data_IF_955252832570
#
_entry.id   IF_955252832570
#
_cell.length_a   1.000
_cell.length_b   1.000
_cell.length_c   1.000
_cell.angle_alpha   90.00
_cell.angle_beta   90.00
_cell.angle_gamma   90.00
#
_symmetry.space_group_name_H-M   'P 1'
#
loop_
_entity.id
_entity.type
_entity.pdbx_description
1 polymer ?
#
# COMPACT_ATOMS: atom_id res chain seq x y z
N UNK A 1 5.49 49.27 21.74
CA UNK A 1 5.21 49.02 20.92
C UNK A 1 5.48 47.37 20.42
N UNK A 2 5.13 46.34 21.75
CA UNK A 2 5.78 45.21 21.93
C UNK A 2 4.95 43.64 21.39
N UNK A 3 3.60 44.01 20.72
CA UNK A 3 2.37 42.76 21.27
C UNK A 3 2.37 42.45 19.68
N UNK A 4 3.19 42.69 18.27
CA UNK A 4 3.09 41.90 16.90
C UNK A 4 3.83 40.50 17.15
N UNK A 5 4.77 40.34 17.64
CA UNK A 5 5.32 39.19 17.74
C UNK A 5 4.97 37.68 18.41
N UNK A 6 3.41 38.37 18.99
CA UNK A 6 3.12 36.80 19.84
C UNK A 6 1.89 35.92 19.10
N UNK A 7 0.69 36.67 17.52
CA UNK A 7 0.79 36.31 17.36
C UNK A 7 0.83 35.91 15.75
N UNK A 8 1.99 35.88 15.57
CA UNK A 8 2.54 35.00 14.19
C UNK A 8 3.13 33.54 14.49
N UNK A 9 3.53 33.07 16.37
CA UNK A 9 3.90 32.05 16.54
C UNK A 9 3.20 30.59 16.00
N UNK A 10 1.24 30.71 16.61
CA UNK A 10 0.41 30.02 16.77
C UNK A 10 0.04 30.02 15.50
N UNK A 11 0.39 30.60 14.27
CA UNK A 11 -0.35 30.78 13.21
C UNK A 11 0.73 29.48 12.42
N UNK A 12 2.56 29.80 12.72
CA UNK A 12 3.20 29.00 12.18
C UNK A 12 3.55 27.60 12.91
N UNK A 13 3.01 27.06 14.01
CA UNK A 13 2.47 26.20 14.74
C UNK A 13 1.43 25.26 14.18
N UNK A 14 0.73 25.78 13.80
CA UNK A 14 -0.79 25.46 13.34
C UNK A 14 -0.27 25.21 11.70
N UNK A 15 0.66 25.96 10.72
CA UNK A 15 0.93 25.52 9.54
C UNK A 15 1.85 24.11 9.94
N UNK A 16 2.44 23.83 10.86
CA UNK A 16 3.75 22.69 10.81
C UNK A 16 2.94 21.46 11.36
N UNK A 17 1.91 21.59 12.12
CA UNK A 17 1.03 20.87 12.26
C UNK A 17 0.03 20.04 11.16
N UNK A 18 -0.65 20.91 10.42
CA UNK A 18 -0.93 20.46 9.42
C UNK A 18 -0.40 19.92 8.23
N UNK A 19 1.04 20.46 8.20
CA UNK A 19 1.59 20.09 7.14
C UNK A 19 2.27 18.63 7.56
N UNK A 20 2.57 18.69 8.78
CA UNK A 20 2.99 16.89 8.89
C UNK A 20 1.59 16.37 9.00
N UNK A 21 0.39 16.60 9.69
CA UNK A 21 -0.40 15.83 9.66
C UNK A 21 -1.09 15.18 8.13
N UNK A 22 -0.57 15.88 6.69
CA UNK A 22 -0.75 15.82 5.69
C UNK A 22 0.06 14.90 5.00
N UNK A 23 1.45 14.77 5.24
CA UNK A 23 2.66 14.36 5.43
C UNK A 23 2.18 12.76 5.76
N UNK A 24 2.32 12.37 7.04
CA UNK A 24 1.79 11.59 7.86
C UNK A 24 0.57 10.62 6.78
N UNK A 25 -0.65 10.99 6.68
CA UNK A 25 -1.34 10.27 5.92
C UNK A 25 -1.16 10.31 4.32
N UNK A 26 0.06 11.17 3.90
CA UNK A 26 0.14 10.44 2.64
C UNK A 26 1.34 9.70 2.90
N UNK A 27 1.89 8.79 3.66
CA UNK A 27 2.54 8.06 4.05
C UNK A 27 1.51 6.45 4.39
N UNK A 28 0.65 6.68 5.03
CA UNK A 28 -0.39 5.89 5.27
C UNK A 28 -1.46 5.18 4.40
N UNK A 29 -1.80 6.04 3.21
CA UNK A 29 -2.51 6.15 2.32
C UNK A 29 -1.36 5.18 0.68
N UNK A 30 -0.03 5.70 0.93
CA UNK A 30 1.13 4.97 -0.19
C UNK A 30 1.30 3.87 0.48
N UNK A 31 1.70 3.53 1.77
CA UNK A 31 1.77 2.18 1.93
C UNK A 31 1.62 1.11 1.64
N UNK A 32 2.24 0.83 0.81
CA UNK A 32 1.52 -0.89 0.03
C UNK A 32 1.23 -1.75 1.10
N UNK A 33 -0.41 -2.05 1.16
CA UNK A 33 -0.84 -3.26 2.02
C UNK A 33 0.09 -4.38 1.63
N UNK A 34 0.06 -5.51 2.47
CA UNK A 34 0.37 -6.69 2.15
C UNK A 34 -0.82 -7.28 1.75
N UNK A 35 -1.39 -7.67 0.65
CA UNK A 35 -2.40 -8.24 0.35
C UNK A 35 -2.51 -9.97 1.02
N UNK A 36 -3.32 -9.47 1.47
CA UNK A 36 -3.71 -11.11 2.63
C UNK A 36 -3.82 -12.25 1.92
N UNK A 37 -3.95 -12.50 0.44
CA UNK A 37 -4.53 -13.66 0.25
C UNK A 37 -2.90 -13.92 -1.06
N UNK A 38 -2.13 -13.18 -1.46
CA UNK A 38 -0.81 -13.89 -2.22
C UNK A 38 -0.02 -14.43 -1.56
N UNK A 39 1.01 -13.81 0.08
CA UNK A 39 2.15 -14.46 -0.05
C UNK A 39 2.01 -15.85 0.05
N UNK A 40 1.06 -16.38 0.87
CA UNK A 40 0.97 -17.56 1.33
C UNK A 40 1.04 -18.70 -0.17
N UNK A 41 0.47 -18.11 -0.91
CA UNK A 41 0.81 -19.17 -2.13
C UNK A 41 2.00 -18.88 -3.29
N UNK A 42 2.51 -17.09 -2.84
CA UNK A 42 4.06 -17.35 -3.70
C UNK A 42 4.73 -18.31 -3.09
N UNK A 43 5.19 -18.50 -1.48
CA UNK A 43 5.37 -18.78 -0.60
C UNK A 43 5.25 -20.51 -0.62
N UNK A 44 4.03 -21.02 -0.86
CA UNK A 44 3.30 -22.13 -1.17
C UNK A 44 4.00 -22.82 -2.50
N UNK A 45 3.66 -22.76 -3.48
CA UNK A 45 4.51 -22.49 -4.89
C UNK A 45 5.74 -22.60 -5.38
N UNK A 46 6.13 -21.25 -4.46
CA UNK A 46 7.66 -20.42 -5.19
C UNK A 46 7.97 -20.37 -6.52
N UNK A 47 6.28 -19.94 -6.85
CA UNK A 47 6.25 -19.13 -8.49
C UNK A 47 6.50 -17.45 -8.51
N UNK A 48 6.75 -16.75 -9.42
CA UNK A 48 6.28 -15.82 -9.25
C UNK A 48 5.10 -15.11 -10.05
N UNK A 49 4.91 -13.91 -9.01
CA UNK A 49 3.63 -13.83 -9.79
C UNK A 49 2.80 -13.63 -10.92
N UNK A 50 3.72 -12.95 -11.88
CA UNK A 50 3.10 -13.34 -13.24
C UNK A 50 2.87 -14.69 -13.59
N UNK A 51 3.21 -15.36 -12.69
CA UNK A 51 2.91 -16.97 -13.04
C UNK A 51 1.37 -17.47 -12.89
N UNK A 52 0.82 -16.72 -12.03
CA UNK A 52 -1.02 -17.03 -11.57
C UNK A 52 -1.67 -15.69 -12.63
N UNK A 53 -0.66 -14.15 -12.38
CA UNK A 53 -1.49 -13.02 -13.04
C UNK A 53 -0.56 -12.80 -14.13
N UNK A 54 -2.06 -12.36 -15.24
CA UNK A 54 -1.94 -11.43 -16.30
C UNK A 54 -0.61 -10.28 -15.65
N UNK A 55 -0.91 -9.55 -14.88
CA UNK A 55 -0.01 -8.43 -14.34
C UNK A 55 1.00 -9.31 -13.74
N UNK A 56 2.27 -8.56 -13.71
CA UNK A 56 3.56 -9.31 -13.21
C UNK A 56 3.82 -8.76 -11.84
N UNK A 57 3.39 -7.73 -11.61
CA UNK A 57 3.01 -7.12 -10.32
C UNK A 57 1.90 -7.85 -9.37
N UNK A 58 1.45 -9.04 -9.61
CA UNK A 58 0.32 -9.74 -9.04
C UNK A 58 -0.90 -9.09 -9.26
N UNK A 59 -2.29 -9.45 -8.52
CA UNK A 59 -3.24 -9.65 -8.53
C UNK A 59 -4.26 -9.21 -10.36
N UNK A 60 -5.34 -8.82 -10.06
CA UNK A 60 -6.31 -8.76 -11.36
C UNK A 60 -6.20 -9.70 -12.25
N UNK A 61 -6.56 -9.67 -13.92
CA UNK A 61 -7.27 -11.25 -13.96
C UNK A 61 -5.83 -11.94 -13.93
N UNK A 62 -6.34 -13.46 -13.58
CA UNK A 62 -5.26 -14.41 -13.85
C UNK A 62 -4.88 -15.43 -15.54
N UNK A 63 -4.01 -15.78 -15.07
CA UNK A 63 -3.71 -16.77 -16.28
C UNK A 63 -4.22 -18.30 -16.50
N UNK A 64 -4.26 -18.47 -17.66
CA UNK A 64 -4.63 -20.37 -17.31
C UNK A 64 -4.15 -21.36 -16.64
N UNK A 65 -2.88 -20.80 -15.88
CA UNK A 65 -2.67 -21.09 -14.47
C UNK A 65 -3.09 -20.86 -13.87
N UNK A 66 -3.11 -19.74 -13.12
CA UNK A 66 -3.52 -19.05 -12.14
C UNK A 66 -4.99 -19.18 -11.69
N UNK A 67 -5.74 -19.70 -13.18
CA UNK A 67 -7.27 -19.74 -13.03
C UNK A 67 -7.59 -21.45 -12.97
N UNK A 68 -6.59 -22.56 -13.28
CA UNK A 68 -6.78 -24.10 -13.02
C UNK A 68 -5.97 -23.94 -11.48
N UNK A 69 -5.45 -23.34 -11.05
CA UNK A 69 -4.80 -23.69 -9.34
C UNK A 69 -5.73 -22.93 -8.88
N UNK A 70 -6.10 -21.73 -8.84
CA UNK A 70 -7.77 -21.46 -8.22
C UNK A 70 -8.84 -22.79 -8.38
N UNK A 71 -9.24 -23.21 -9.17
CA UNK A 71 -10.31 -24.18 -9.49
C UNK A 71 -9.46 -25.17 -8.95
N UNK A 72 -8.35 -26.06 -8.70
CA UNK A 72 -8.10 -26.78 -8.10
C UNK A 72 -8.11 -26.54 -6.31
N UNK A 73 -8.21 -25.49 -6.35
CA UNK A 73 -8.15 -25.36 -4.43
C UNK A 73 -6.95 -24.98 -4.24
N UNK A 74 -6.08 -24.04 -5.16
CA UNK A 74 -4.26 -24.35 -4.51
C UNK A 74 -3.73 -25.03 -4.37
N UNK A 75 -4.28 -26.34 -5.09
CA UNK A 75 -3.14 -27.49 -5.31
C UNK A 75 -2.05 -27.21 -6.17
N UNK A 76 -0.75 -27.49 -6.36
CA UNK A 76 0.08 -28.15 -7.35
C UNK A 76 -0.09 -29.36 -7.69
#
# INVERSE_FOLDING_TARGET
MHDVKNGLKPAAVVATAISGLLFAATIVVLTPREAAATPAYAQQTGKPCGQCHVNPAGGGKLTSFGSKFQANGHKL
#
